data_IF_251011755611
#
_entry.id   IF_251011755611
#
_cell.length_a   1.000
_cell.length_b   1.000
_cell.length_c   1.000
_cell.angle_alpha   90.00
_cell.angle_beta   90.00
_cell.angle_gamma   90.00
#
_symmetry.space_group_name_H-M   'P 1'
#
loop_
_entity.id
_entity.type
_entity.pdbx_description
1 polymer ?
#
# COMPACT_ATOMS: atom_id res chain seq x y z
N UNK A 1 24.23 -12.83 15.98
CA UNK A 1 23.62 -11.37 15.53
C UNK A 1 22.18 -10.87 16.12
N UNK A 2 22.63 -10.17 17.55
CA UNK A 2 21.47 -10.20 18.39
C UNK A 2 20.96 -8.86 18.03
N UNK A 3 19.77 -8.29 17.24
CA UNK A 3 19.19 -7.05 17.24
C UNK A 3 17.45 -7.91 16.40
N UNK A 4 15.91 -6.97 16.33
CA UNK A 4 15.75 -6.99 15.70
C UNK A 4 16.11 -5.81 14.88
N UNK A 5 16.72 -6.07 13.78
CA UNK A 5 17.95 -5.29 12.98
C UNK A 5 17.51 -3.66 13.19
N UNK A 6 16.67 -2.90 12.90
CA UNK A 6 16.10 -2.08 12.26
C UNK A 6 15.46 -1.05 13.23
N UNK A 7 14.88 -0.94 14.46
CA UNK A 7 14.45 0.21 15.02
C UNK A 7 15.08 0.39 16.41
N UNK A 8 16.34 1.25 16.33
CA UNK A 8 16.97 1.40 17.99
C UNK A 8 16.26 2.16 18.88
N UNK A 9 16.09 2.15 20.04
CA UNK A 9 14.99 2.06 20.39
C UNK A 9 14.60 3.75 21.49
N UNK A 10 15.34 4.45 21.57
CA UNK A 10 15.36 5.56 22.12
C UNK A 10 13.87 6.17 22.23
N UNK A 11 13.00 6.03 21.05
CA UNK A 11 12.17 6.94 20.53
C UNK A 11 10.90 6.12 20.61
N UNK A 12 10.52 4.90 20.77
CA UNK A 12 9.36 4.16 21.09
C UNK A 12 8.72 4.02 21.83
N UNK A 13 8.44 5.49 22.84
CA UNK A 13 7.58 5.49 23.76
C UNK A 13 6.55 5.47 23.75
N UNK A 14 5.96 5.99 23.01
CA UNK A 14 4.27 6.56 22.05
C UNK A 14 3.75 6.03 20.88
N UNK A 15 4.44 5.27 20.08
CA UNK A 15 4.41 4.54 18.85
C UNK A 15 5.13 4.51 17.75
N UNK A 16 4.95 3.95 16.58
CA UNK A 16 5.94 4.00 15.28
C UNK A 16 7.14 4.20 14.95
N UNK A 17 8.16 4.24 15.05
CA UNK A 17 9.33 5.10 14.94
C UNK A 17 9.88 5.10 13.51
N UNK A 18 10.63 6.54 13.10
CA UNK A 18 10.24 6.57 11.66
C UNK A 18 10.64 5.79 10.72
N UNK A 19 11.90 4.92 11.05
CA UNK A 19 12.06 3.72 10.03
C UNK A 19 11.24 2.72 9.60
N UNK A 20 10.18 2.44 10.78
CA UNK A 20 8.95 2.03 10.68
C UNK A 20 8.05 2.76 9.76
N UNK A 21 7.82 4.07 9.99
CA UNK A 21 6.71 4.57 9.46
C UNK A 21 7.26 4.21 7.65
N UNK A 22 8.02 5.11 7.34
CA UNK A 22 9.03 4.37 6.23
C UNK A 22 8.57 3.43 5.55
N UNK A 23 8.91 2.44 6.55
CA UNK A 23 9.04 0.92 5.40
C UNK A 23 7.60 0.22 5.30
N UNK A 24 6.57 0.82 6.47
CA UNK A 24 5.28 1.13 6.16
C UNK A 24 4.60 1.62 4.51
N UNK A 25 5.34 3.17 4.35
CA UNK A 25 4.71 3.85 3.45
C UNK A 25 5.38 3.28 2.32
N UNK A 26 6.70 3.01 2.35
CA UNK A 26 7.49 1.96 1.12
C UNK A 26 6.43 0.89 0.65
N UNK A 27 5.63 -0.30 1.47
CA UNK A 27 5.13 -1.31 1.40
C UNK A 27 3.87 -0.81 0.96
N UNK A 28 3.24 0.45 1.62
CA UNK A 28 1.75 1.06 0.87
C UNK A 28 1.69 1.46 -0.23
N UNK A 29 3.03 2.38 -0.92
CA UNK A 29 3.57 2.38 -2.25
C UNK A 29 3.23 1.48 -3.31
N UNK A 30 3.95 0.67 -2.74
CA UNK A 30 4.57 -0.60 -3.67
C UNK A 30 3.32 -1.40 -3.85
N UNK A 31 2.39 -1.73 -2.89
CA UNK A 31 1.24 -2.47 -3.11
C UNK A 31 0.28 -1.51 -4.06
N UNK A 32 -0.01 -0.70 -4.12
CA UNK A 32 -1.06 0.23 -4.55
C UNK A 32 -0.64 0.62 -5.70
N UNK A 33 0.74 0.91 -6.27
CA UNK A 33 1.20 0.87 -7.46
C UNK A 33 1.13 -0.76 -8.28
N UNK A 34 1.37 -1.71 -7.60
CA UNK A 34 0.94 -3.40 -8.38
C UNK A 34 -0.32 -3.37 -8.43
N UNK A 35 -1.54 -2.95 -7.69
CA UNK A 35 -2.59 -3.23 -8.01
C UNK A 35 -3.26 -2.88 -9.37
N UNK A 36 -2.78 -0.97 -9.48
CA UNK A 36 -3.29 -0.45 -10.75
C UNK A 36 -2.27 -1.19 -12.06
N UNK A 37 -1.04 -1.73 -11.54
CA UNK A 37 -0.90 -2.13 -12.75
C UNK A 37 -1.28 -3.30 -13.54
N UNK A 38 -2.16 -3.85 -12.22
CA UNK A 38 -2.56 -5.82 -12.50
C UNK A 38 -4.03 -5.10 -13.33
N UNK A 39 -5.06 -4.02 -12.59
CA UNK A 39 -5.87 -3.20 -13.23
C UNK A 39 -5.89 -2.89 -14.82
N UNK A 40 -4.52 -1.98 -15.10
CA UNK A 40 -4.45 -1.57 -16.03
C UNK A 40 -3.98 -2.51 -17.36
N UNK A 41 -3.46 -3.46 -16.86
CA UNK A 41 -3.26 -5.14 -18.02
C UNK A 41 -4.45 -5.85 -18.34
N UNK A 42 -5.10 -5.79 -16.99
CA UNK A 42 -6.34 -6.44 -17.02
C UNK A 42 -7.43 -5.30 -18.04
N UNK A 43 -7.13 -4.58 -18.20
CA UNK A 43 -8.30 -3.54 -18.86
C UNK A 43 -7.93 -3.93 -20.70
N UNK A 44 -6.33 -3.50 -20.73
CA UNK A 44 -5.10 -3.81 -22.04
C UNK A 44 -6.39 -5.52 -22.68
N UNK A 45 -6.30 -6.70 -21.80
CA UNK A 45 -6.65 -7.67 -22.50
C UNK A 45 -7.81 -7.84 -22.49
N UNK A 46 -8.90 -6.68 -21.83
CA UNK A 46 -10.08 -6.93 -22.26
C UNK A 46 -10.65 -8.01 -20.92
N UNK A 47 -10.36 -8.51 -19.98
CA UNK A 47 -10.49 -8.99 -19.00
C UNK A 47 -11.21 -8.28 -18.03
N UNK A 48 -12.35 -9.28 -17.26
CA UNK A 48 -12.72 -8.15 -16.29
C UNK A 48 -11.87 -7.78 -15.05
N UNK A 49 -12.47 -6.79 -14.66
CA UNK A 49 -11.81 -5.94 -13.60
C UNK A 49 -12.57 -6.09 -12.22
N UNK A 50 -11.81 -6.68 -11.45
CA UNK A 50 -12.62 -6.48 -10.11
C UNK A 50 -12.34 -5.18 -9.09
N UNK A 51 -12.77 -5.14 -8.27
CA UNK A 51 -12.68 -4.15 -7.32
C UNK A 51 -11.48 -4.23 -6.38
N UNK A 52 -10.73 -3.57 -6.04
CA UNK A 52 -9.24 -3.56 -4.71
C UNK A 52 -9.64 -4.20 -3.71
N UNK A 53 -8.69 -5.04 -3.27
CA UNK A 53 -9.18 -6.38 -2.39
C UNK A 53 -9.61 -5.04 -0.80
N UNK A 54 -8.57 -3.90 -0.84
CA UNK A 54 -9.29 -3.45 0.30
C UNK A 54 -10.73 -2.89 0.52
N UNK A 55 -11.33 -2.71 -0.64
CA UNK A 55 -12.44 -2.37 -0.37
C UNK A 55 -13.29 -3.47 -0.53
N UNK A 56 -13.08 -4.59 -1.34
CA UNK A 56 -13.78 -5.76 -1.65
C UNK A 56 -13.79 -6.74 -0.08
N UNK A 57 -12.59 -6.62 0.38
CA UNK A 57 -12.58 -7.40 1.77
C UNK A 57 -12.40 -6.77 3.18
N UNK A 58 -11.47 -5.98 3.20
CA UNK A 58 -11.20 -5.19 4.36
C UNK A 58 -11.92 -4.23 4.86
N UNK A 59 -12.82 -3.76 3.71
CA UNK A 59 -14.19 -2.43 4.30
C UNK A 59 -13.57 -1.32 4.41
N UNK A 60 -12.57 -1.44 3.64
CA UNK A 60 -12.11 0.23 3.25
C UNK A 60 -12.69 0.89 2.32
N UNK A 61 -13.16 2.54 2.40
CA UNK A 61 -14.22 3.07 1.46
C UNK A 61 -13.09 3.65 0.62
N UNK A 62 -12.03 4.02 1.06
CA UNK A 62 -11.79 5.15 -0.07
C UNK A 62 -10.56 4.20 -1.47
N UNK A 63 -11.20 4.56 -2.64
CA UNK A 63 -10.56 4.44 -3.13
C UNK A 63 -9.55 5.20 -3.86
N UNK A 64 -8.42 4.79 -4.18
CA UNK A 64 -7.31 5.42 -4.57
C UNK A 64 -7.13 4.90 -6.20
N UNK A 65 -7.42 6.13 -7.05
CA UNK A 65 -6.59 6.00 -7.88
C UNK A 65 -5.67 6.38 -8.37
N UNK A 66 -5.01 5.96 -9.69
CA UNK A 66 -3.64 6.59 -10.44
C UNK A 66 -4.13 7.52 -10.77
N UNK A 67 -4.86 8.09 -11.60
CA UNK A 67 -5.23 9.34 -12.36
C UNK A 67 -5.90 10.06 -11.29
N UNK A 68 -5.79 10.86 -10.39
CA UNK A 68 -6.47 11.74 -9.41
C UNK A 68 -7.58 13.03 -10.18
N UNK A 69 -6.89 13.16 -11.40
CA UNK A 69 -6.89 14.45 -11.89
C UNK A 69 -7.86 13.86 -13.77
N UNK A 70 -8.27 12.50 -13.65
CA UNK A 70 -8.96 12.22 -14.52
C UNK A 70 -10.66 12.56 -14.75
N UNK A 71 -10.85 13.49 -14.51
CA UNK A 71 -12.01 14.60 -14.94
C UNK A 71 -11.88 16.17 -15.86
#
# INVERSE_FOLDING_TARGET
PKICPYYTDQYCSKGPCKGHLDRMAISFAVKVFLSHVWEQWRMLEGLPVRQPYALAKLGHRTYIDWEPDRE
#
